data_IF_600208873863
#
_entry.id   IF_600208873863
#
_cell.length_a   1.000
_cell.length_b   1.000
_cell.length_c   1.000
_cell.angle_alpha   90.00
_cell.angle_beta   90.00
_cell.angle_gamma   90.00
#
_symmetry.space_group_name_H-M   'P 1'
#
loop_
_entity.id
_entity.type
_entity.pdbx_description
1 polymer ?
#
# COMPACT_ATOMS: atom_id res chain seq x y z
N UNK A 1 -17.03 -3.02 -11.98
CA UNK A 1 -15.80 -2.88 -13.28
C UNK A 1 -14.33 -2.14 -12.48
N UNK A 2 -13.76 -1.79 -13.07
CA UNK A 2 -12.37 -0.48 -12.49
C UNK A 2 -13.24 0.62 -12.84
N UNK A 3 -14.18 0.93 -13.34
CA UNK A 3 -14.40 2.76 -13.19
C UNK A 3 -15.33 2.67 -11.80
N UNK A 4 -16.11 1.37 -11.21
CA UNK A 4 -16.67 1.57 -10.30
C UNK A 4 -15.61 1.67 -9.05
N UNK A 5 -14.53 0.93 -8.89
CA UNK A 5 -13.79 1.35 -7.88
C UNK A 5 -13.26 2.12 -8.56
N UNK A 6 -12.53 2.61 -8.93
CA UNK A 6 -12.22 4.24 -9.29
C UNK A 6 -12.89 5.33 -8.65
N UNK A 7 -14.52 5.00 -8.42
CA UNK A 7 -15.40 5.93 -8.08
C UNK A 7 -15.15 6.14 -6.65
N UNK A 8 -15.54 4.63 -6.26
CA UNK A 8 -15.08 4.23 -4.93
C UNK A 8 -13.85 5.03 -4.42
N UNK A 9 -12.46 4.76 -5.13
CA UNK A 9 -11.17 5.01 -4.54
C UNK A 9 -11.12 6.75 -4.12
N UNK A 10 -11.75 7.19 -5.21
CA UNK A 10 -12.03 8.92 -5.26
C UNK A 10 -12.31 9.63 -4.10
N UNK A 11 -13.33 8.91 -3.70
CA UNK A 11 -13.65 9.23 -2.28
C UNK A 11 -13.42 9.39 -1.17
N UNK A 12 -12.09 8.63 -1.63
CA UNK A 12 -11.26 8.34 0.33
C UNK A 12 -9.82 9.07 0.09
N UNK A 13 -9.75 9.35 1.74
CA UNK A 13 -8.41 10.01 2.03
C UNK A 13 -7.27 9.28 1.86
N UNK A 14 -7.17 8.10 2.33
CA UNK A 14 -6.12 7.40 2.36
C UNK A 14 -6.89 5.76 1.69
N UNK A 15 -6.11 4.81 1.16
CA UNK A 15 -6.21 3.84 0.97
C UNK A 15 -4.75 2.73 1.41
N UNK A 16 -5.85 2.02 2.17
CA UNK A 16 -4.61 0.51 3.07
C UNK A 16 -5.29 -0.82 2.47
N UNK A 17 -4.30 -1.07 1.86
CA UNK A 17 -4.33 -2.64 0.93
C UNK A 17 -3.48 -3.33 1.21
N UNK A 18 -3.55 -4.57 0.48
CA UNK A 18 -2.22 -6.04 0.10
C UNK A 18 -2.04 -5.39 -1.38
N UNK A 19 -1.34 -6.37 -1.70
CA UNK A 19 -0.77 -6.18 -3.52
C UNK A 19 -1.49 -7.24 -4.24
N UNK A 20 -2.55 -5.99 -4.64
CA UNK A 20 -3.89 -6.25 -5.20
C UNK A 20 -4.04 -4.78 -6.82
N UNK A 21 -4.68 -5.31 -7.52
CA UNK A 21 -5.09 -4.68 -8.40
C UNK A 21 -5.78 -2.56 -8.48
N UNK A 22 -5.86 -3.00 -6.59
CA UNK A 22 -6.95 -1.82 -5.79
C UNK A 22 -5.24 -0.97 -5.46
N UNK A 23 -4.35 -1.42 -5.47
CA UNK A 23 -2.93 -0.83 -5.30
C UNK A 23 -2.36 0.24 -6.22
N UNK A 24 -2.43 -0.73 -7.93
CA UNK A 24 -1.91 -0.19 -8.74
C UNK A 24 -2.90 0.72 -9.23
N UNK A 25 -4.25 0.24 -9.41
CA UNK A 25 -5.39 1.73 -9.25
C UNK A 25 -5.15 2.90 -9.17
N UNK A 26 -5.46 2.74 -7.55
CA UNK A 26 -5.23 4.16 -6.59
C UNK A 26 -4.16 4.55 -6.90
N UNK A 27 -2.94 4.17 -6.98
CA UNK A 27 -1.31 4.59 -7.11
C UNK A 27 -1.58 5.44 -8.48
N UNK A 28 -2.37 4.72 -9.51
CA UNK A 28 -2.15 5.55 -10.73
C UNK A 28 -3.20 6.58 -10.84
N UNK A 29 -4.78 6.47 -10.05
CA UNK A 29 -5.37 7.73 -9.60
C UNK A 29 -4.75 8.83 -9.20
N UNK A 30 -3.29 8.62 -8.58
CA UNK A 30 -2.82 9.32 -7.35
C UNK A 30 -2.62 10.19 -6.19
N UNK A 31 -3.88 9.30 -5.68
CA UNK A 31 -4.03 8.70 -4.06
C UNK A 31 -3.31 8.62 -3.14
N UNK A 32 -3.20 9.04 -2.15
CA UNK A 32 -2.53 8.07 -1.25
C UNK A 32 -3.11 6.93 -0.62
N UNK A 33 -1.84 6.14 -0.80
CA UNK A 33 -1.98 4.52 -0.55
C UNK A 33 -0.96 4.07 0.10
N UNK A 34 -1.19 2.87 0.70
CA UNK A 34 -0.27 2.13 1.55
C UNK A 34 -0.51 0.92 1.64
N UNK A 35 0.34 0.20 0.75
CA UNK A 35 0.42 -0.90 0.72
C UNK A 35 1.40 -2.33 1.13
N UNK A 36 0.29 -3.56 2.13
CA UNK A 36 1.31 -4.25 2.81
C UNK A 36 1.44 -5.33 2.37
N UNK A 37 3.01 -5.26 2.30
CA UNK A 37 3.93 -5.90 1.22
C UNK A 37 4.19 -7.23 2.35
N UNK A 38 4.38 -8.68 1.38
CA UNK A 38 4.66 -9.73 2.16
C UNK A 38 6.24 -9.75 1.85
N UNK A 39 6.76 -10.91 2.94
CA UNK A 39 8.11 -10.67 3.56
C UNK A 39 9.06 -11.50 2.21
N UNK A 40 8.06 -11.57 0.98
CA UNK A 40 8.89 -12.46 -0.26
C UNK A 40 7.94 -11.62 -1.04
N UNK A 41 8.54 -10.35 -1.37
CA UNK A 41 7.51 -9.57 -2.47
C UNK A 41 7.53 -9.86 -4.02
N UNK A 42 6.72 -9.30 -4.99
CA UNK A 42 7.05 -9.68 -6.84
C UNK A 42 7.85 -8.97 -6.72
N UNK A 43 8.48 -8.74 -7.64
CA UNK A 43 9.86 -8.02 -8.58
C UNK A 43 9.33 -6.23 -8.33
N UNK A 44 8.04 -6.30 -8.88
CA UNK A 44 7.51 -4.77 -8.87
C UNK A 44 7.42 -3.77 -7.27
N UNK A 45 7.96 -4.71 -6.45
CA UNK A 45 7.68 -3.71 -4.73
C UNK A 45 9.32 -3.61 -4.73
N UNK A 46 10.64 -4.05 -5.73
CA UNK A 46 12.24 -4.37 -5.08
C UNK A 46 12.28 -4.77 -3.38
N UNK A 47 12.90 -4.90 -2.84
CA UNK A 47 13.70 -4.58 -1.49
C UNK A 47 14.06 -3.70 -1.39
N UNK A 48 14.37 -3.32 0.05
CA UNK A 48 15.12 -2.62 1.11
C UNK A 48 14.40 -0.84 1.12
N UNK A 49 13.27 -0.64 0.47
CA UNK A 49 12.53 0.46 0.20
C UNK A 49 11.05 0.40 0.78
N UNK A 50 10.70 1.94 1.18
CA UNK A 50 9.04 1.67 2.01
C UNK A 50 8.54 3.46 0.81
N UNK A 51 9.16 3.07 -0.15
CA UNK A 51 8.27 3.58 -1.26
C UNK A 51 8.42 3.13 -2.74
N UNK A 52 7.21 3.70 -3.58
CA UNK A 52 6.80 2.99 -4.95
C UNK A 52 7.95 3.97 -6.05
N UNK A 53 8.76 3.64 -6.77
CA UNK A 53 8.80 4.13 -7.82
C UNK A 53 7.93 3.77 -9.41
N UNK A 54 7.09 3.41 -8.98
CA UNK A 54 5.81 3.53 -9.87
C UNK A 54 4.43 4.65 -9.36
N UNK A 55 4.38 4.71 -8.24
CA UNK A 55 3.33 5.71 -8.03
C UNK A 55 3.93 6.53 -6.81
N UNK A 56 4.41 8.18 -6.50
CA UNK A 56 4.58 8.69 -6.01
C UNK A 56 4.01 9.06 -4.59
N UNK A 57 2.55 8.70 -4.74
CA UNK A 57 1.70 8.57 -3.52
C UNK A 57 1.51 7.65 -2.61
N UNK A 58 2.40 6.76 -3.16
CA UNK A 58 2.16 4.81 -2.12
C UNK A 58 3.22 5.15 -1.51
N UNK A 59 3.31 4.61 -0.76
CA UNK A 59 4.02 3.77 0.85
C UNK A 59 4.01 2.01 0.94
N UNK A 60 4.84 1.58 1.30
CA UNK A 60 4.78 0.55 1.32
C UNK A 60 5.26 0.42 2.88
N UNK A 61 4.31 -1.07 3.25
CA UNK A 61 4.49 -1.36 4.30
C UNK A 61 4.92 -2.93 4.18
N UNK A 62 6.09 -2.88 5.09
CA UNK A 62 7.02 -4.30 4.65
C UNK A 62 6.75 -5.45 5.72
N UNK A 63 6.56 -6.69 5.52
CA UNK A 63 6.49 -8.44 6.83
C UNK A 63 8.21 -8.33 6.67
N UNK A 64 8.71 -7.77 8.20
CA UNK A 64 10.05 -8.18 8.22
C UNK A 64 10.79 -9.47 8.11
N UNK A 65 9.39 -10.27 8.43
CA UNK A 65 9.58 -11.74 8.68
C UNK A 65 8.38 -12.57 7.97
N UNK A 66 8.74 -13.76 7.26
CA UNK A 66 7.33 -14.60 6.58
C UNK A 66 6.69 -14.79 7.56
N UNK A 67 5.41 -13.71 7.88
CA UNK A 67 4.17 -14.37 8.61
C UNK A 67 4.08 -13.27 10.17
N UNK A 68 5.44 -13.03 9.89
CA UNK A 68 4.81 -11.26 11.05
C UNK A 68 4.01 -10.18 10.18
N UNK A 69 2.60 -10.42 10.08
CA UNK A 69 1.70 -9.21 10.44
C UNK A 69 1.52 -8.41 11.45
N UNK A 70 1.94 -9.22 12.47
CA UNK A 70 1.41 -8.21 13.66
C UNK A 70 2.75 -6.78 13.90
N UNK A 71 3.89 -6.75 13.22
CA UNK A 71 4.55 -5.77 13.46
C UNK A 71 4.40 -5.03 12.11
N UNK A 72 3.78 -5.24 10.98
CA UNK A 72 3.10 -4.34 9.77
C UNK A 72 1.98 -3.75 10.19
N UNK A 73 1.30 -4.56 10.98
CA UNK A 73 0.21 -3.75 11.69
C UNK A 73 0.47 -2.25 12.46
N UNK A 74 1.03 -2.67 13.61
CA UNK A 74 1.87 -1.99 14.60
C UNK A 74 2.39 -0.72 13.85
N UNK A 75 3.02 -0.89 12.68
CA UNK A 75 3.82 -0.25 11.81
C UNK A 75 2.83 0.86 11.04
N UNK A 76 1.43 0.41 10.54
CA UNK A 76 0.32 1.15 9.86
C UNK A 76 -0.23 1.68 11.33
N UNK A 77 -0.66 0.99 11.98
CA UNK A 77 -1.15 2.02 13.26
C UNK A 77 -0.79 3.26 13.79
N UNK A 78 0.87 3.32 14.12
CA UNK A 78 1.81 4.46 14.83
C UNK A 78 1.97 4.85 13.25
N UNK A 79 1.85 4.85 12.02
CA UNK A 79 1.90 6.24 11.22
C UNK A 79 0.81 6.62 10.64
N UNK A 80 -0.68 6.10 10.88
CA UNK A 80 -2.08 6.76 11.33
C UNK A 80 -2.52 7.36 12.25
N UNK A 81 -1.95 7.49 13.16
CA UNK A 81 -1.57 8.98 14.60
C UNK A 81 -1.00 9.61 14.17
N UNK A 82 -0.03 9.54 13.46
CA UNK A 82 0.84 11.00 12.82
C UNK A 82 0.18 11.48 11.18
N UNK A 83 -0.88 10.99 11.00
CA UNK A 83 -1.60 12.03 9.86
C UNK A 83 -2.63 12.81 10.38
#
# INVERSE_FOLDING_TARGET
DFSMTASAILQLDLIITVDTAVAHLAGALGKRVWTLIPFIPDWRWLMERSDSPWYSSMQLFRQPKRGDWESVLIEVDRTLDKL
#
